data_IF_901300362021
#
_entry.id   IF_901300362021
#
_cell.length_a   1.000
_cell.length_b   1.000
_cell.length_c   1.000
_cell.angle_alpha   90.00
_cell.angle_beta   90.00
_cell.angle_gamma   90.00
#
_symmetry.space_group_name_H-M   'P 1'
#
loop_
_entity.id
_entity.type
_entity.pdbx_description
1 polymer ?
#
# COMPACT_ATOMS: atom_id res chain seq x y z
N UNK A 1 8.10 22.31 -40.65
CA UNK A 1 6.92 21.99 -40.15
C UNK A 1 6.98 22.17 -38.94
N UNK A 2 6.45 22.98 -37.91
CA UNK A 2 6.77 22.97 -36.11
C UNK A 2 5.65 21.70 -36.00
N UNK A 3 6.04 21.05 -34.96
CA UNK A 3 5.77 20.00 -33.90
C UNK A 3 5.49 20.68 -32.33
N UNK A 4 3.87 21.28 -32.10
CA UNK A 4 4.01 21.36 -30.71
C UNK A 4 3.56 20.37 -30.07
N UNK A 5 3.82 19.91 -28.73
CA UNK A 5 3.42 18.85 -27.86
C UNK A 5 2.48 19.62 -26.48
N UNK A 6 1.33 19.18 -26.65
CA UNK A 6 -0.01 19.74 -25.18
C UNK A 6 0.01 18.67 -24.55
N UNK A 7 0.50 18.14 -23.43
CA UNK A 7 -0.16 17.30 -22.60
C UNK A 7 -1.83 17.63 -21.93
N UNK A 8 -2.37 16.73 -22.41
CA UNK A 8 -3.85 16.89 -22.25
C UNK A 8 -4.11 15.97 -21.14
N UNK A 9 -3.43 15.14 -20.70
CA UNK A 9 -3.81 13.93 -19.39
C UNK A 9 -2.66 14.08 -18.91
N UNK A 10 -2.44 14.26 -17.37
CA UNK A 10 -1.70 14.08 -16.67
C UNK A 10 -1.79 13.83 -15.55
N UNK A 11 -1.06 12.48 -14.89
CA UNK A 11 -0.88 12.54 -13.90
C UNK A 11 0.35 12.74 -12.92
N UNK A 12 0.08 13.59 -11.79
CA UNK A 12 1.07 13.77 -10.78
C UNK A 12 1.33 12.48 -10.09
N UNK A 13 2.98 12.65 -9.64
CA UNK A 13 3.29 11.47 -8.96
C UNK A 13 4.48 12.70 -8.15
N UNK A 14 4.00 12.54 -6.37
CA UNK A 14 4.87 13.16 -5.74
C UNK A 14 5.24 12.21 -4.85
N UNK A 15 6.85 12.58 -4.12
CA UNK A 15 7.86 11.79 -3.32
C UNK A 15 7.77 13.56 -2.38
N UNK A 16 8.00 12.33 -0.91
CA UNK A 16 8.20 13.09 -0.05
C UNK A 16 9.36 11.85 0.57
N UNK A 17 10.45 12.33 0.94
CA UNK A 17 11.61 11.67 2.16
C UNK A 17 11.33 11.78 3.98
N UNK A 18 11.06 10.76 3.52
CA UNK A 18 10.42 10.49 5.28
C UNK A 18 11.33 9.02 6.44
N UNK A 19 13.02 9.25 6.04
CA UNK A 19 13.49 7.66 6.30
C UNK A 19 13.60 7.54 8.07
N UNK A 20 12.87 8.58 8.76
CA UNK A 20 12.61 8.88 10.30
C UNK A 20 11.71 7.59 10.84
N UNK A 21 10.63 7.26 9.69
CA UNK A 21 9.85 6.58 10.12
C UNK A 21 9.89 4.85 9.75
N UNK A 22 11.00 4.61 9.07
CA UNK A 22 11.48 3.13 8.31
C UNK A 22 11.83 2.54 9.81
N UNK A 23 12.33 2.67 11.04
CA UNK A 23 12.37 1.81 11.60
C UNK A 23 10.65 1.28 12.49
N UNK A 24 10.61 2.38 13.05
CA UNK A 24 9.10 1.89 13.66
C UNK A 24 8.30 1.40 12.69
N UNK A 25 8.15 2.27 11.97
CA UNK A 25 6.91 1.30 10.67
C UNK A 25 7.54 -0.14 10.10
N UNK A 26 8.58 -1.00 10.18
CA UNK A 26 8.92 -2.52 9.73
C UNK A 26 8.24 -3.12 11.07
N UNK A 27 8.93 -2.39 12.13
CA UNK A 27 9.04 -3.36 13.39
C UNK A 27 7.31 -3.09 13.81
N UNK A 28 6.54 -2.28 13.30
CA UNK A 28 4.81 -2.37 13.71
C UNK A 28 4.45 -3.23 12.69
N UNK A 29 4.78 -3.41 11.45
CA UNK A 29 4.33 -4.36 10.41
C UNK A 29 4.19 -6.00 10.44
N UNK A 30 6.00 -5.59 11.14
CA UNK A 30 6.42 -7.30 11.32
C UNK A 30 5.16 -8.20 11.61
N UNK A 31 4.82 -8.04 12.80
CA UNK A 31 3.77 -9.18 13.45
C UNK A 31 2.38 -9.48 12.31
N UNK A 32 2.32 -8.49 12.03
CA UNK A 32 1.21 -8.38 10.78
C UNK A 32 1.58 -9.28 9.44
N UNK A 33 2.77 -8.71 9.16
CA UNK A 33 3.24 -9.72 7.82
C UNK A 33 3.42 -10.98 8.07
N UNK A 34 4.03 -11.05 9.62
CA UNK A 34 4.37 -12.70 10.36
C UNK A 34 2.70 -13.60 10.23
N UNK A 35 2.08 -12.80 10.72
CA UNK A 35 0.69 -13.61 10.76
C UNK A 35 0.44 -13.66 9.10
N UNK A 36 -0.06 -12.74 8.14
CA UNK A 36 -0.12 -13.17 6.60
C UNK A 36 0.39 -14.10 6.29
N UNK A 37 1.60 -14.39 6.58
CA UNK A 37 2.44 -15.69 5.97
C UNK A 37 2.00 -17.03 6.46
N UNK A 38 1.55 -16.60 7.62
CA UNK A 38 1.56 -18.30 8.35
C UNK A 38 -0.11 -18.25 8.14
N UNK A 39 -1.25 -17.49 7.80
CA UNK A 39 -2.59 -17.73 7.00
C UNK A 39 -2.08 -18.02 5.88
N UNK A 40 -1.40 -17.68 4.98
CA UNK A 40 -1.15 -18.12 4.01
C UNK A 40 -0.41 -19.19 3.48
N UNK A 41 0.47 -19.95 4.33
CA UNK A 41 0.94 -21.00 4.82
C UNK A 41 0.03 -22.03 4.44
N UNK A 42 -0.50 -22.20 5.74
CA UNK A 42 -2.05 -22.67 6.19
C UNK A 42 -2.97 -22.77 5.24
N UNK A 43 -3.37 -21.60 4.28
CA UNK A 43 -4.13 -22.03 3.27
C UNK A 43 -3.52 -23.01 1.92
N UNK A 44 -2.21 -22.55 1.75
CA UNK A 44 -1.37 -23.35 1.05
C UNK A 44 -1.72 -25.06 1.10
N UNK A 45 -1.34 -25.19 2.43
CA UNK A 45 -1.06 -26.65 2.94
C UNK A 45 -2.35 -27.35 2.98
N UNK A 46 -3.58 -27.14 3.36
CA UNK A 46 -5.00 -27.23 2.98
C UNK A 46 -5.19 -27.59 1.75
N UNK A 47 -4.58 -26.90 0.91
CA UNK A 47 -5.01 -26.80 -1.19
C UNK A 47 -4.10 -28.07 -1.50
N UNK A 48 -2.73 -28.22 -0.84
CA UNK A 48 -2.13 -29.26 -1.23
C UNK A 48 -2.45 -30.54 -0.79
N UNK A 49 -3.16 -30.55 0.48
CA UNK A 49 -3.53 -31.74 1.00
C UNK A 49 -5.01 -31.96 -0.17
N UNK A 50 -5.75 -31.16 -0.07
CA UNK A 50 -6.67 -31.03 -1.08
C UNK A 50 -6.79 -32.13 -2.32
N UNK A 51 -5.32 -30.96 -3.29
CA UNK A 51 -5.18 -31.64 -4.78
C UNK A 51 -3.95 -32.76 -4.44
N UNK A 52 -3.53 -33.15 -3.37
CA UNK A 52 -2.54 -34.05 -3.17
C UNK A 52 -1.14 -33.97 -4.40
N UNK A 53 -0.51 -32.70 -4.25
CA UNK A 53 0.13 -31.81 -5.19
C UNK A 53 0.84 -30.91 -4.34
N UNK A 54 1.93 -30.61 -4.16
CA UNK A 54 2.69 -29.29 -3.83
C UNK A 54 2.44 -27.68 -4.76
N UNK A 55 1.56 -26.93 -4.01
CA UNK A 55 1.88 -25.50 -5.30
C UNK A 55 2.86 -24.80 -4.93
N UNK A 56 3.68 -25.11 -3.81
CA UNK A 56 4.49 -24.00 -3.53
C UNK A 56 4.42 -22.51 -3.42
N UNK A 57 5.70 -21.32 -3.08
CA UNK A 57 5.28 -20.08 -3.30
C UNK A 57 5.49 -19.20 -4.14
N UNK A 58 5.21 -20.01 -5.16
CA UNK A 58 6.08 -19.11 -6.13
C UNK A 58 4.73 -17.90 -6.78
N UNK A 59 5.19 -16.88 -6.91
CA UNK A 59 4.38 -15.51 -7.45
C UNK A 59 3.56 -15.21 -5.93
N UNK A 60 3.49 -15.51 -4.47
CA UNK A 60 3.15 -15.59 -3.74
C UNK A 60 3.37 -13.72 -3.22
N UNK A 61 2.52 -13.24 -2.78
CA UNK A 61 2.26 -11.81 -2.01
C UNK A 61 1.47 -11.84 -0.74
N UNK A 62 2.35 -11.58 0.23
CA UNK A 62 2.04 -11.83 1.56
C UNK A 62 1.37 -10.10 1.80
N UNK A 63 -0.39 -10.17 2.21
CA UNK A 63 -1.24 -8.85 2.50
C UNK A 63 -1.60 -8.95 4.00
N UNK A 64 -1.68 -7.48 4.44
CA UNK A 64 -2.32 -7.78 5.90
C UNK A 64 -3.58 -7.42 5.97
N UNK A 65 -4.03 -7.66 6.60
CA UNK A 65 -5.41 -7.03 6.70
C UNK A 65 -5.90 -5.36 7.18
N UNK A 66 -6.27 -4.42 7.05
CA UNK A 66 -6.37 -3.29 6.97
C UNK A 66 -6.04 -2.67 8.58
N UNK A 67 -4.52 -1.73 8.70
CA UNK A 67 -3.90 -1.53 9.60
C UNK A 67 -4.51 0.21 10.02
N UNK A 68 -5.08 0.66 9.78
CA UNK A 68 -5.68 2.05 9.82
C UNK A 68 -5.90 2.16 11.69
N UNK A 69 -6.55 0.94 11.94
CA UNK A 69 -6.35 1.68 13.76
C UNK A 69 -5.24 0.89 14.25
N UNK A 70 -4.49 0.62 13.94
CA UNK A 70 -3.07 0.56 14.49
C UNK A 70 -2.32 1.67 15.29
N UNK A 71 -2.15 1.41 16.54
CA UNK A 71 -1.66 3.00 16.67
C UNK A 71 -0.22 3.27 17.01
N UNK A 72 0.19 2.01 17.00
CA UNK A 72 1.71 2.11 16.40
C UNK A 72 2.63 2.80 14.77
N UNK A 73 1.20 2.51 14.32
CA UNK A 73 1.49 3.49 12.95
C UNK A 73 1.04 5.01 13.06
N UNK A 74 0.90 5.56 14.14
CA UNK A 74 0.04 6.89 14.05
C UNK A 74 1.05 7.96 13.78
N UNK A 75 2.42 8.09 13.85
CA UNK A 75 3.52 8.93 13.41
C UNK A 75 3.44 8.93 11.75
N UNK A 76 3.53 7.93 11.16
CA UNK A 76 3.36 7.78 9.52
C UNK A 76 2.28 8.28 9.18
N UNK A 77 1.11 7.64 10.00
CA UNK A 77 0.18 8.10 9.49
C UNK A 77 -0.43 9.25 9.64
N UNK A 78 0.05 10.35 10.52
CA UNK A 78 0.06 11.64 10.59
C UNK A 78 0.83 12.34 9.39
N UNK A 79 2.06 12.16 9.21
CA UNK A 79 2.69 12.38 8.33
C UNK A 79 2.55 12.51 7.13
N UNK A 80 1.88 10.92 6.67
CA UNK A 80 0.83 10.81 5.21
C UNK A 80 -0.32 11.83 5.07
N UNK A 81 -0.92 11.73 6.22
CA UNK A 81 -2.24 12.48 5.97
C UNK A 81 -1.93 14.33 6.18
N UNK A 82 -0.76 14.56 6.34
CA UNK A 82 -0.55 16.15 6.47
C UNK A 82 -0.22 16.78 5.15
N UNK A 83 1.05 15.44 4.43
CA UNK A 83 1.65 15.76 3.41
C UNK A 83 0.39 15.91 2.19
N UNK A 84 -0.44 14.80 2.05
CA UNK A 84 -1.48 14.59 1.23
C UNK A 84 -2.47 16.08 1.31
N UNK A 85 -3.23 16.44 2.27
CA UNK A 85 -3.48 17.34 2.78
C UNK A 85 -3.35 18.69 2.17
N UNK A 86 -1.43 18.60 2.27
CA UNK A 86 -0.50 19.94 1.25
C UNK A 86 -0.94 20.21 0.12
N UNK A 87 -0.93 18.57 -0.61
CA UNK A 87 -0.91 18.53 -1.88
C UNK A 87 -2.33 18.47 -2.52
N UNK A 88 -3.34 18.09 -1.69
CA UNK A 88 -4.70 18.67 -2.30
C UNK A 88 -5.07 20.06 -2.19
N UNK A 89 -4.68 20.70 -1.05
CA UNK A 89 -5.28 22.49 -1.03
C UNK A 89 -4.30 22.66 -1.63
N UNK A 90 -3.01 22.66 -2.44
CA UNK A 90 -2.53 23.14 -3.38
C UNK A 90 -2.97 22.89 -5.25
N UNK A 91 -3.66 21.65 -4.99
CA UNK A 91 -4.39 21.49 -6.26
C UNK A 91 -6.13 22.40 -6.18
N UNK A 92 -5.96 22.95 -5.08
CA UNK A 92 -7.53 23.77 -5.13
C UNK A 92 -8.53 22.96 -4.23
N UNK A 93 -8.71 21.91 -3.72
CA UNK A 93 -9.65 20.97 -3.16
C UNK A 93 -10.06 21.64 -1.83
N UNK A 94 -11.17 21.72 -1.42
CA UNK A 94 -11.73 22.23 0.24
C UNK A 94 -11.90 21.69 1.06
N UNK A 95 -10.38 21.54 1.57
CA UNK A 95 -9.94 20.73 3.14
C UNK A 95 -10.89 21.23 4.11
N UNK A 96 -11.50 22.25 4.35
CA UNK A 96 -12.26 22.77 5.18
C UNK A 96 -13.57 22.10 6.03
N UNK A 97 -13.89 22.08 4.18
CA UNK A 97 -15.90 21.47 4.54
C UNK A 97 -15.70 19.85 3.80
N UNK A 98 -14.56 19.47 2.96
CA UNK A 98 -14.24 17.63 2.92
C UNK A 98 -12.67 17.40 3.39
N UNK A 99 -12.76 17.49 4.80
CA UNK A 99 -11.39 16.99 5.50
C UNK A 99 -11.27 15.50 4.63
N UNK A 100 -9.90 15.31 4.04
CA UNK A 100 -9.33 13.89 4.10
C UNK A 100 -9.35 13.20 5.12
N UNK A 101 -9.66 11.69 4.81
CA UNK A 101 -9.84 10.99 5.77
C UNK A 101 -9.05 9.35 4.93
N UNK A 102 -8.44 8.43 5.62
CA UNK A 102 -8.23 7.23 5.32
C UNK A 102 -9.36 6.35 5.21
N UNK A 103 -8.56 5.81 3.93
CA UNK A 103 -10.05 4.65 3.69
C UNK A 103 -9.42 3.28 4.04
N UNK A 104 -8.09 2.38 3.73
CA UNK A 104 -7.20 1.97 3.78
C UNK A 104 -5.82 2.51 4.29
N UNK A 105 -5.15 1.24 5.25
CA UNK A 105 -3.74 0.83 5.24
C UNK A 105 -3.02 -0.37 5.47
N UNK A 106 -2.57 -0.81 4.74
CA UNK A 106 -1.83 -2.13 4.72
C UNK A 106 -0.47 -2.23 4.29
N UNK A 107 0.10 -3.30 4.80
CA UNK A 107 1.36 -3.76 4.36
C UNK A 107 1.61 -5.21 3.52
N UNK A 108 2.34 -4.97 2.47
CA UNK A 108 2.31 -6.18 1.71
C UNK A 108 4.23 -6.81 1.39
N UNK A 109 4.43 -7.67 1.61
CA UNK A 109 5.73 -8.42 1.30
C UNK A 109 5.51 -9.60 0.17
N UNK A 110 6.67 -9.43 -0.66
CA UNK A 110 6.62 -9.99 -2.27
C UNK A 110 7.55 -11.63 -1.42
N UNK A 111 7.33 -12.88 -1.75
CA UNK A 111 7.81 -13.80 -1.41
C UNK A 111 9.35 -13.85 -2.00
N UNK A 112 10.44 -14.06 -1.35
CA UNK A 112 11.70 -14.24 -1.85
C UNK A 112 12.42 -15.09 -2.79
N UNK A 113 11.80 -16.06 -2.81
CA UNK A 113 12.19 -16.94 -4.03
C UNK A 113 11.51 -17.06 -5.61
N UNK A 114 11.44 -15.19 -5.93
CA UNK A 114 11.00 -15.04 -7.61
C UNK A 114 9.74 -15.25 -7.28
N UNK A 115 9.47 -14.03 -8.28
CA UNK A 115 7.80 -13.92 -8.97
C UNK A 115 6.54 -13.38 -8.17
N UNK A 116 6.29 -12.92 -6.28
CA UNK A 116 5.56 -12.47 -6.05
C UNK A 116 5.44 -10.99 -6.71
N UNK A 117 3.94 -10.88 -7.20
CA UNK A 117 3.86 -9.77 -8.11
C UNK A 117 2.16 -9.31 -7.48
N UNK A 118 2.08 -7.77 -7.97
CA UNK A 118 0.68 -7.02 -8.06
C UNK A 118 -0.30 -7.14 -9.04
N UNK A 119 -1.13 -7.59 -8.96
CA UNK A 119 -2.00 -7.63 -10.03
C UNK A 119 -2.64 -5.84 -10.64
N UNK A 120 -2.50 -5.77 -11.38
CA UNK A 120 -2.95 -4.14 -12.17
C UNK A 120 -4.06 -4.15 -11.71
N UNK A 121 -4.24 -3.26 -10.93
CA UNK A 121 -5.64 -2.49 -10.10
C UNK A 121 -6.03 -0.99 -9.78
N UNK A 122 -7.06 -0.22 -9.63
CA UNK A 122 -7.45 0.85 -9.73
C UNK A 122 -7.80 0.90 -8.02
N UNK A 123 -7.16 2.08 -7.11
CA UNK A 123 -8.48 2.51 -6.13
C UNK A 123 -9.83 3.52 -6.65
N UNK A 124 -10.92 2.66 -5.96
CA UNK A 124 -12.08 3.43 -6.70
C UNK A 124 -12.20 4.48 -5.38
N UNK A 125 -12.36 5.38 -5.62
CA UNK A 125 -13.09 6.28 -5.31
C UNK A 125 -12.00 7.00 -3.97
N UNK A 126 -10.59 6.85 -4.64
CA UNK A 126 -10.06 7.50 -3.60
C UNK A 126 -9.32 8.89 -4.65
N UNK A 127 -9.14 9.77 -3.77
CA UNK A 127 -8.28 11.27 -4.79
C UNK A 127 -6.79 11.18 -4.65
N UNK A 128 -6.58 9.97 -3.66
CA UNK A 128 -4.68 9.92 -3.65
C UNK A 128 -5.03 7.85 -3.02
N UNK A 129 -3.53 7.68 -3.31
CA UNK A 129 -2.91 6.57 -3.10
C UNK A 129 -1.59 6.61 -3.38
N UNK A 130 -0.80 5.41 -2.18
CA UNK A 130 0.62 6.02 -2.29
C UNK A 130 1.32 4.45 -1.39
N UNK A 131 2.46 4.86 -1.68
CA UNK A 131 3.49 3.58 -1.04
C UNK A 131 4.35 4.39 0.43
N UNK A 132 4.80 3.64 0.43
CA UNK A 132 5.82 3.96 1.95
C UNK A 132 6.58 2.68 1.81
#
# INVERSE_FOLDING_TARGET
>A
MELSTSPIFQSAVYRAEAPQFLDETNRACDPHIQKAKDDMLKQISDRENKAKRPIGDIGLSYHTENLMNKNELYQLKRFIKSTSENILDSQGYDLKDYPLKFTELWCQEFANKGGGHHDTHIHWNNHMSGFY
#
